data_IF_529386798095
#
_entry.id   IF_529386798095
#
_cell.length_a   1.000
_cell.length_b   1.000
_cell.length_c   1.000
_cell.angle_alpha   90.00
_cell.angle_beta   90.00
_cell.angle_gamma   90.00
#
_symmetry.space_group_name_H-M   'P 1'
#
loop_
_entity.id
_entity.type
_entity.pdbx_description
1 polymer ?
#
# COMPACT_ATOMS: atom_id res chain seq x y z
N UNK A 1 0.67 2.44 5.68
CA UNK A 1 2.29 1.97 6.92
C UNK A 1 1.84 2.65 8.15
N UNK A 2 1.83 1.83 8.86
CA UNK A 2 1.90 1.82 10.19
C UNK A 2 0.35 2.01 10.63
N UNK A 3 -0.45 1.20 10.05
CA UNK A 3 -1.85 1.29 10.07
C UNK A 3 -2.36 -0.07 10.85
N UNK A 4 -3.10 0.22 11.65
CA UNK A 4 -4.06 -1.06 12.42
C UNK A 4 -4.65 -1.93 12.04
N UNK A 5 -4.80 -2.97 12.40
CA UNK A 5 -4.86 -4.40 11.86
C UNK A 5 -6.69 -3.99 11.66
N UNK A 6 -7.40 -3.40 12.65
CA UNK A 6 -8.54 -3.22 11.91
C UNK A 6 -8.94 -2.58 10.44
N UNK A 7 -8.08 -1.09 10.41
CA UNK A 7 -8.21 -0.52 8.93
C UNK A 7 -7.70 -1.19 8.06
N UNK A 8 -6.28 -2.42 7.89
CA UNK A 8 -6.46 -3.36 7.32
C UNK A 8 -7.44 -3.76 6.51
N UNK A 9 -7.45 -4.52 7.74
CA UNK A 9 -8.82 -5.15 7.14
C UNK A 9 -10.43 -5.17 6.58
N UNK A 10 -10.70 -3.69 7.36
CA UNK A 10 -11.44 -2.50 6.55
C UNK A 10 -11.27 -2.57 5.06
N UNK A 11 -10.28 -2.21 4.54
CA UNK A 11 -9.61 -2.10 3.23
C UNK A 11 -9.90 -3.23 2.47
N UNK A 12 -9.39 -4.25 3.11
CA UNK A 12 -9.61 -6.00 2.20
C UNK A 12 -10.92 -5.98 1.86
N UNK A 13 -11.58 -6.10 3.00
CA UNK A 13 -13.04 -6.19 2.90
C UNK A 13 -14.12 -5.52 1.86
N UNK A 14 -13.37 -4.30 2.14
CA UNK A 14 -14.34 -3.00 1.09
C UNK A 14 -13.64 -3.60 -0.31
N UNK A 15 -12.58 -3.91 -0.48
CA UNK A 15 -12.27 -4.40 -2.00
C UNK A 15 -12.76 -5.88 -2.38
N UNK A 16 -13.03 -6.21 -1.81
CA UNK A 16 -13.64 -7.74 -1.94
C UNK A 16 -15.01 -7.63 -2.31
N UNK A 17 -15.86 -6.91 -1.35
CA UNK A 17 -16.79 -6.53 -1.53
C UNK A 17 -17.56 -5.65 -3.10
N UNK A 18 -16.24 -5.17 -3.03
CA UNK A 18 -16.59 -3.94 -5.02
C UNK A 18 -16.23 -4.57 -5.54
N UNK A 19 -15.50 -6.06 -5.87
CA UNK A 19 -15.49 -6.67 -6.52
C UNK A 19 -13.87 -6.56 -7.56
N UNK A 20 -13.45 -5.61 -6.95
CA UNK A 20 -11.96 -4.83 -7.29
C UNK A 20 -11.09 -5.61 -7.15
N UNK A 21 -10.99 -6.48 -6.42
CA UNK A 21 -9.77 -7.10 -5.85
C UNK A 21 -8.78 -7.62 -6.75
N UNK A 22 -8.91 -8.20 -7.93
CA UNK A 22 -7.83 -8.61 -9.26
C UNK A 22 -7.75 -7.34 -9.73
N UNK A 23 -7.68 -6.22 -9.42
CA UNK A 23 -7.32 -4.93 -10.21
C UNK A 23 -6.29 -4.18 -8.98
N UNK A 24 -6.55 -4.84 -8.25
CA UNK A 24 -5.74 -3.86 -6.62
C UNK A 24 -4.80 -4.68 -6.21
N UNK A 25 -3.85 -4.10 -5.85
CA UNK A 25 -2.35 -4.76 -5.50
C UNK A 25 -2.20 -3.89 -3.75
N UNK A 26 -2.12 -4.39 -2.56
CA UNK A 26 -2.24 -3.78 -1.64
C UNK A 26 -0.40 -4.13 -0.60
N UNK A 27 0.08 -3.17 -0.14
CA UNK A 27 1.37 -2.73 0.48
C UNK A 27 0.82 -2.82 2.21
N UNK A 28 0.98 -3.57 2.74
CA UNK A 28 0.73 -3.56 4.07
C UNK A 28 1.87 -3.60 4.85
N UNK A 29 1.98 -2.57 5.81
CA UNK A 29 3.20 -2.07 6.84
C UNK A 29 2.10 -2.36 8.28
N UNK A 30 1.52 -2.93 9.11
CA UNK A 30 1.38 -2.00 10.04
C UNK A 30 2.46 -1.91 11.93
N UNK A 31 1.10 -1.57 12.56
CA UNK A 31 1.33 -0.47 13.77
C UNK A 31 2.55 -1.48 14.67
N UNK A 32 2.37 -2.55 14.39
CA UNK A 32 3.70 -3.39 15.39
C UNK A 32 4.48 -3.96 14.59
N UNK A 33 4.86 -3.19 13.38
CA UNK A 33 5.67 -3.74 12.45
C UNK A 33 6.85 -2.96 12.51
N UNK A 34 8.05 -3.51 12.53
CA UNK A 34 9.44 -2.60 12.77
C UNK A 34 9.42 -1.69 11.41
N UNK A 35 9.75 -0.61 12.59
CA UNK A 35 9.62 1.33 11.74
C UNK A 35 10.77 1.31 10.27
N UNK A 36 11.85 -0.07 9.98
CA UNK A 36 12.24 -0.18 8.67
C UNK A 36 10.93 -0.30 7.46
N UNK A 37 10.06 -1.16 7.99
CA UNK A 37 9.59 -1.43 6.84
C UNK A 37 8.12 -0.18 6.22
N UNK A 38 8.17 0.39 7.20
CA UNK A 38 7.64 1.93 6.80
C UNK A 38 8.15 2.46 5.87
N UNK A 39 9.52 2.39 5.92
CA UNK A 39 10.43 3.19 4.93
C UNK A 39 10.41 2.95 3.52
N UNK A 40 10.56 1.18 3.51
CA UNK A 40 10.61 0.36 2.75
C UNK A 40 8.96 0.42 1.40
N UNK A 41 8.00 -0.13 2.48
CA UNK A 41 6.88 0.09 2.10
C UNK A 41 6.51 0.72 0.91
N UNK A 42 6.45 2.07 0.64
CA UNK A 42 6.01 3.18 -0.96
C UNK A 42 6.87 2.91 -1.55
N UNK A 43 8.85 2.82 -0.87
CA UNK A 43 9.38 2.39 -2.58
C UNK A 43 8.57 1.42 -2.99
N UNK A 44 8.69 0.00 -2.70
CA UNK A 44 8.20 -1.62 -3.15
C UNK A 44 6.80 -0.96 -3.81
N UNK A 45 6.12 -0.30 -3.39
CA UNK A 45 4.65 -0.45 -4.02
C UNK A 45 5.17 0.75 -5.40
N UNK A 46 5.75 1.99 -5.19
CA UNK A 46 6.20 2.46 -6.50
C UNK A 46 6.71 1.95 -7.36
N UNK A 47 7.25 1.09 -7.04
CA UNK A 47 8.33 -0.03 -7.93
C UNK A 47 7.63 -0.42 -8.93
N UNK A 48 6.39 -0.98 -8.37
CA UNK A 48 5.29 -2.24 -8.98
C UNK A 48 4.49 -1.05 -9.71
N UNK A 49 4.03 0.20 -9.18
CA UNK A 49 3.30 1.43 -10.26
C UNK A 49 4.01 1.41 -11.27
N UNK A 50 5.55 1.68 -11.14
CA UNK A 50 6.30 1.77 -12.30
C UNK A 50 6.22 0.76 -13.58
N UNK A 51 6.39 -0.49 -13.32
CA UNK A 51 6.51 -1.81 -13.35
C UNK A 51 5.48 -1.64 -14.55
N UNK A 52 4.10 -1.41 -13.81
CA UNK A 52 2.63 -1.24 -14.59
C UNK A 52 2.49 -0.56 -15.83
N UNK A 53 2.65 0.37 -14.84
CA UNK A 53 2.79 1.98 -16.02
C UNK A 53 3.59 1.92 -17.28
N UNK A 54 4.71 1.72 -16.95
CA UNK A 54 5.60 1.67 -18.06
C UNK A 54 5.55 0.26 -18.84
N UNK A 55 5.77 -0.77 -18.13
CA UNK A 55 6.37 -2.04 -18.65
C UNK A 55 4.89 -2.32 -19.01
N UNK A 56 3.74 -1.99 -18.84
CA UNK A 56 2.90 -2.78 -18.91
C UNK A 56 1.87 -1.93 -19.89
N UNK A 57 2.06 -0.27 -19.67
CA UNK A 57 0.96 0.46 -20.12
C UNK A 57 -0.13 0.45 -19.58
N UNK A 58 -0.30 0.43 -18.20
CA UNK A 58 -1.75 0.62 -17.71
C UNK A 58 -1.64 1.52 -17.05
N UNK A 59 -2.82 2.41 -16.51
CA UNK A 59 -3.05 3.38 -15.60
C UNK A 59 -3.54 3.23 -14.56
N UNK A 60 -2.13 3.78 -13.67
CA UNK A 60 -1.58 3.18 -12.41
C UNK A 60 -2.64 4.55 -11.34
N UNK A 61 -3.44 4.48 -10.91
CA UNK A 61 -3.41 5.53 -9.63
C UNK A 61 -2.47 4.50 -8.28
N UNK A 62 -1.98 5.46 -6.89
CA UNK A 62 -1.19 5.24 -6.24
C UNK A 62 -1.72 6.08 -5.21
N UNK A 63 -1.89 5.16 -4.23
CA UNK A 63 -2.77 5.94 -3.02
C UNK A 63 -1.50 5.26 -1.62
N UNK A 64 -1.07 6.42 -0.90
CA UNK A 64 -0.04 5.69 0.07
C UNK A 64 -0.62 7.06 1.37
N UNK A 65 -0.80 5.82 2.63
CA UNK A 65 -0.86 6.24 3.84
C UNK A 65 -0.50 5.29 4.72
N UNK A 66 0.00 6.00 5.76
CA UNK A 66 -0.02 7.09 6.56
C UNK A 66 1.41 7.56 6.22
N UNK A 67 1.43 8.81 5.65
CA UNK A 67 2.63 9.73 5.34
C UNK A 67 3.24 10.20 6.88
N UNK A 68 2.68 10.46 7.62
CA UNK A 68 3.11 10.89 9.13
C UNK A 68 3.84 9.65 9.75
N UNK A 69 3.39 8.83 9.74
CA UNK A 69 3.68 7.53 10.09
C UNK A 69 5.53 7.00 9.10
N UNK A 70 5.22 7.14 7.86
CA UNK A 70 6.40 7.62 7.43
C UNK A 70 7.31 8.20 7.62
N UNK A 71 6.84 9.36 8.05
CA UNK A 71 8.00 10.52 7.79
C UNK A 71 8.75 9.89 9.36
N UNK A 72 8.07 9.64 10.24
CA UNK A 72 8.63 9.56 11.76
C UNK A 72 9.79 8.06 11.94
N UNK A 73 9.53 7.47 10.99
CA UNK A 73 10.01 6.32 10.23
C UNK A 73 11.90 6.70 9.94
N UNK A 74 11.60 7.74 9.49
CA UNK A 74 13.03 7.85 8.42
C UNK A 74 14.17 8.98 9.55
#
# INVERSE_FOLDING_TARGET
MGVKYDVAKYFIDSFSQSGTLSNVALFLSLADDPSIERTITPKTALTLAEYLAFEKGKHVLVIMTDMTNYCESL
#
